data_IF_667963992837
#
_entry.id   IF_667963992837
#
_cell.length_a   1.000
_cell.length_b   1.000
_cell.length_c   1.000
_cell.angle_alpha   90.00
_cell.angle_beta   90.00
_cell.angle_gamma   90.00
#
_symmetry.space_group_name_H-M   'P 1'
#
loop_
_entity.id
_entity.type
_entity.pdbx_description
1 polymer ?
#
# COMPACT_ATOMS: atom_id res chain seq x y z
N UNK A 1 28.31 -38.40 11.70
CA UNK A 1 27.45 -38.54 12.40
C UNK A 1 26.31 -38.46 11.84
N UNK A 2 25.16 -39.46 11.75
CA UNK A 2 23.99 -40.11 11.36
C UNK A 2 22.97 -39.26 12.24
N UNK A 3 22.48 -38.13 11.38
CA UNK A 3 20.88 -38.25 12.09
C UNK A 3 19.94 -38.90 11.94
N UNK A 4 18.98 -39.24 12.84
CA UNK A 4 17.57 -39.67 12.21
C UNK A 4 16.60 -39.36 12.55
N UNK A 5 15.71 -38.97 11.82
CA UNK A 5 14.29 -38.06 11.81
C UNK A 5 13.31 -38.73 12.58
N UNK A 6 13.36 -38.63 13.82
CA UNK A 6 12.49 -38.94 14.45
C UNK A 6 11.06 -38.19 14.51
N UNK A 7 9.89 -38.59 13.50
CA UNK A 7 8.85 -37.34 13.89
C UNK A 7 7.53 -38.24 14.88
N UNK A 8 7.79 -39.40 15.38
CA UNK A 8 6.84 -40.10 15.96
C UNK A 8 6.67 -39.26 17.52
N UNK A 9 7.86 -39.07 17.89
CA UNK A 9 7.69 -37.80 18.89
C UNK A 9 7.39 -36.95 19.12
N UNK A 10 6.41 -36.64 17.78
CA UNK A 10 5.67 -35.40 18.00
C UNK A 10 4.38 -35.44 18.10
N UNK A 11 4.00 -36.51 17.50
CA UNK A 11 2.28 -37.07 17.83
C UNK A 11 2.20 -37.20 19.25
N UNK A 12 2.67 -37.20 20.29
CA UNK A 12 1.79 -36.74 21.42
C UNK A 12 1.07 -35.05 21.38
N UNK A 13 2.28 -34.32 21.28
CA UNK A 13 2.01 -32.88 20.80
C UNK A 13 1.13 -32.68 20.22
N UNK A 14 0.68 -33.11 19.40
CA UNK A 14 -0.30 -32.75 18.63
C UNK A 14 -1.35 -31.78 18.74
N UNK A 15 -1.99 -31.79 19.61
CA UNK A 15 -3.34 -31.30 20.47
C UNK A 15 -3.03 -29.86 20.55
N UNK A 16 -1.51 -29.88 20.92
CA UNK A 16 -0.87 -28.38 21.50
C UNK A 16 -0.24 -27.82 20.30
N UNK A 17 -0.08 -28.09 19.06
CA UNK A 17 0.64 -27.68 17.81
C UNK A 17 -0.71 -27.49 17.22
N UNK A 18 -1.99 -28.13 17.26
CA UNK A 18 -3.25 -27.83 16.94
C UNK A 18 -3.85 -25.91 17.64
N UNK A 19 -3.56 -26.10 18.96
CA UNK A 19 -4.26 -25.13 19.81
C UNK A 19 -3.35 -23.35 19.20
N UNK A 20 -1.68 -24.03 19.21
CA UNK A 20 -1.12 -23.21 18.69
C UNK A 20 -1.12 -22.43 16.94
N UNK A 21 -1.42 -23.61 15.93
CA UNK A 21 -2.42 -23.36 14.92
C UNK A 21 -3.30 -21.98 14.85
N UNK A 22 -4.35 -22.62 15.91
CA UNK A 22 -5.52 -21.97 16.13
C UNK A 22 -5.27 -20.23 16.73
N UNK A 23 -4.48 -20.42 17.51
CA UNK A 23 -3.90 -19.03 17.90
C UNK A 23 -3.71 -18.16 17.21
N UNK A 24 -2.37 -18.76 15.99
CA UNK A 24 -2.05 -18.07 14.94
C UNK A 24 -3.02 -17.65 14.23
N UNK A 25 -3.99 -18.67 13.61
CA UNK A 25 -5.24 -17.94 12.22
C UNK A 25 -6.10 -16.74 13.26
N UNK A 26 -6.51 -16.90 14.41
CA UNK A 26 -7.01 -16.19 14.88
C UNK A 26 -6.26 -14.49 14.97
N UNK A 27 -5.25 -14.88 15.78
CA UNK A 27 -4.24 -13.23 15.63
C UNK A 27 -4.34 -13.17 14.18
N UNK A 28 -3.89 -13.65 12.94
CA UNK A 28 -3.40 -12.84 11.83
C UNK A 28 -5.17 -12.97 11.16
N UNK A 29 -6.07 -13.32 10.95
CA UNK A 29 -7.48 -13.03 10.71
C UNK A 29 -7.93 -11.83 11.25
N UNK A 30 -8.01 -11.83 12.60
CA UNK A 30 -8.05 -10.84 13.31
C UNK A 30 -7.30 -9.23 12.93
N UNK A 31 -5.66 -9.39 13.01
CA UNK A 31 -5.22 -8.28 12.83
C UNK A 31 -5.01 -7.84 11.37
N UNK A 32 -5.44 -8.55 10.14
CA UNK A 32 -5.62 -8.37 8.79
C UNK A 32 -6.97 -7.69 8.67
N UNK A 33 -8.02 -8.10 9.08
CA UNK A 33 -9.21 -7.57 8.90
C UNK A 33 -9.22 -5.88 9.71
N UNK A 34 -8.89 -6.02 11.48
CA UNK A 34 -8.47 -4.32 11.62
C UNK A 34 -7.53 -3.48 10.91
N UNK A 35 -6.27 -4.37 10.45
CA UNK A 35 -5.00 -3.51 9.52
C UNK A 35 -5.87 -3.39 8.29
N UNK A 36 -7.03 -4.04 7.40
CA UNK A 36 -7.31 -3.65 6.15
C UNK A 36 -8.43 -2.37 6.29
N UNK A 37 -9.53 -2.38 7.60
CA UNK A 37 -10.09 -0.92 7.61
C UNK A 37 -9.36 0.52 8.12
N UNK A 38 -8.36 0.31 9.21
CA UNK A 38 -7.94 1.25 9.63
C UNK A 38 -6.23 1.90 8.58
N UNK A 39 -5.91 0.65 7.58
CA UNK A 39 -5.80 1.28 6.35
C UNK A 39 -6.06 1.63 5.23
N UNK A 40 -7.03 1.78 4.91
CA UNK A 40 -8.41 2.78 4.56
C UNK A 40 -8.37 3.77 4.96
N UNK A 41 -8.49 3.85 6.20
CA UNK A 41 -8.66 5.58 6.97
C UNK A 41 -7.49 6.05 6.58
N UNK A 42 -6.50 5.49 7.27
CA UNK A 42 -4.90 5.96 6.79
C UNK A 42 -4.79 6.82 5.02
N UNK A 43 -4.81 5.71 4.02
CA UNK A 43 -4.99 6.22 2.89
C UNK A 43 -6.00 7.35 2.57
N UNK A 44 -6.72 7.62 3.02
CA UNK A 44 -8.22 8.46 2.87
C UNK A 44 -7.43 9.70 3.23
N UNK A 45 -6.73 9.54 4.94
CA UNK A 45 -6.24 10.57 5.41
C UNK A 45 -5.16 11.16 4.57
N UNK A 46 -4.35 10.15 4.70
CA UNK A 46 -2.86 10.96 3.39
C UNK A 46 -3.20 11.24 2.09
N UNK A 47 -4.64 11.12 1.63
CA UNK A 47 -5.39 11.51 0.16
C UNK A 47 -5.81 13.07 0.52
N UNK A 48 -5.96 13.01 1.57
CA UNK A 48 -6.66 14.42 1.53
C UNK A 48 -5.64 16.33 1.62
N UNK A 49 -6.31 16.94 0.74
CA UNK A 49 -5.84 17.76 1.00
C UNK A 49 -5.38 19.00 2.13
N UNK A 50 -6.05 18.36 3.16
CA UNK A 50 -5.73 19.30 4.54
C UNK A 50 -4.36 18.52 5.39
N UNK A 51 -3.78 19.56 5.10
CA UNK A 51 -2.33 19.55 6.20
C UNK A 51 -2.36 18.60 7.32
N UNK A 52 -3.50 19.36 8.13
CA UNK A 52 -3.66 18.39 9.22
C UNK A 52 -4.02 17.10 9.11
N UNK A 53 -4.80 16.63 8.27
CA UNK A 53 -4.70 14.99 8.29
C UNK A 53 -3.58 14.33 7.42
N UNK A 54 -2.91 14.82 6.53
CA UNK A 54 -2.14 14.23 5.74
C UNK A 54 -0.82 14.08 6.57
N UNK A 55 -0.64 14.98 7.13
CA UNK A 55 0.79 14.96 7.82
C UNK A 55 0.99 13.80 8.72
N UNK A 56 -0.35 13.81 9.85
CA UNK A 56 -0.38 12.54 10.82
C UNK A 56 0.04 10.98 10.21
N UNK A 57 -0.99 11.33 8.95
CA UNK A 57 -0.93 9.58 8.38
C UNK A 57 0.56 9.42 7.51
N UNK A 58 1.01 10.60 7.13
CA UNK A 58 2.53 10.10 6.38
C UNK A 58 3.22 9.70 8.19
N UNK A 59 3.37 10.53 9.14
CA UNK A 59 4.31 9.90 10.44
C UNK A 59 3.89 8.66 10.40
N UNK A 60 3.05 8.35 10.67
CA UNK A 60 2.30 7.19 11.31
C UNK A 60 2.62 5.62 10.52
N UNK A 61 2.47 5.96 8.98
CA UNK A 61 2.85 5.12 8.02
C UNK A 61 4.08 5.06 8.18
N UNK A 62 4.81 6.03 7.66
CA UNK A 62 6.42 5.95 8.08
C UNK A 62 6.72 5.13 9.14
N UNK A 63 6.52 5.79 9.76
CA UNK A 63 6.80 5.09 11.84
C UNK A 63 6.82 4.06 11.48
N UNK A 64 5.26 3.15 11.14
CA UNK A 64 5.47 2.11 11.60
C UNK A 64 6.03 0.75 10.47
N UNK A 65 6.09 1.23 8.97
CA UNK A 65 6.86 0.83 7.86
C UNK A 65 8.34 0.59 8.55
N UNK A 66 8.81 1.53 8.93
CA UNK A 66 10.35 1.92 9.42
C UNK A 66 10.91 0.87 11.17
N UNK A 67 9.94 0.33 11.42
CA UNK A 67 10.11 -0.36 12.62
C UNK A 67 9.64 -1.48 12.76
N UNK A 68 10.04 -2.34 13.41
CA UNK A 68 9.93 -4.39 13.66
C UNK A 68 8.22 -3.90 13.81
N UNK A 69 7.57 -5.02 13.55
CA UNK A 69 5.98 -5.29 14.55
C UNK A 69 6.60 -5.64 15.89
N UNK A 70 7.25 -6.77 16.17
CA UNK A 70 7.80 -7.00 17.54
C UNK A 70 8.13 -6.13 18.41
N UNK A 71 8.70 -5.05 18.15
CA UNK A 71 9.16 -3.97 19.03
C UNK A 71 8.02 -3.18 19.62
N UNK A 72 7.17 -3.16 18.50
CA UNK A 72 5.79 -2.54 18.49
C UNK A 72 4.68 -3.63 19.47
N UNK A 73 5.28 -5.00 19.63
CA UNK A 73 4.64 -5.74 20.48
C UNK A 73 5.06 -5.18 22.04
N UNK A 74 6.64 -5.18 22.03
CA UNK A 74 7.07 -5.41 23.14
C UNK A 74 6.74 -3.94 24.05
N UNK A 75 6.38 -3.08 23.03
CA UNK A 75 6.01 -1.40 23.56
C UNK A 75 4.43 -1.81 24.35
N UNK A 76 3.70 -2.19 23.59
CA UNK A 76 2.16 -2.49 24.06
C UNK A 76 2.40 -3.48 25.22
N UNK A 77 3.00 -4.40 25.11
CA UNK A 77 2.65 -5.42 25.94
C UNK A 77 3.32 -5.14 27.62
N UNK A 78 4.56 -5.01 27.44
CA UNK A 78 5.67 -4.73 28.48
C UNK A 78 5.98 -3.48 28.95
N UNK A 79 5.52 -1.84 28.21
CA UNK A 79 6.16 -1.22 28.39
C UNK A 79 5.10 -0.37 28.73
N UNK A 80 3.87 -0.79 28.30
CA UNK A 80 2.60 -0.17 28.91
C UNK A 80 2.38 -0.11 30.18
N UNK A 81 2.31 -1.46 30.77
CA UNK A 81 2.33 -1.36 32.34
C UNK A 81 2.74 -0.71 33.44
N UNK A 82 4.66 -0.54 32.48
CA UNK A 82 5.33 0.76 33.63
C UNK A 82 4.83 2.00 33.79
N UNK A 83 4.20 2.76 32.40
CA UNK A 83 3.50 4.09 32.69
C UNK A 83 2.46 4.26 32.37
N UNK A 84 1.92 3.36 32.58
CA UNK A 84 -0.39 3.49 32.75
C UNK A 84 -0.85 1.96 33.73
N UNK A 85 -1.66 2.39 33.85
CA UNK A 85 -2.11 1.03 35.01
C UNK A 85 -2.72 0.16 33.91
N UNK A 86 -2.48 0.32 32.30
CA UNK A 86 -3.53 -0.64 31.38
C UNK A 86 -2.51 -1.76 31.42
N UNK A 87 -3.19 -3.00 31.26
CA UNK A 87 -2.73 -3.88 31.27
C UNK A 87 -3.53 -4.85 29.54
N UNK A 88 -2.94 -5.66 28.97
CA UNK A 88 -3.40 -6.08 27.61
C UNK A 88 -3.41 -7.36 27.84
N UNK A 89 -4.25 -8.16 27.39
CA UNK A 89 -3.73 -9.75 26.97
C UNK A 89 -2.50 -9.96 26.05
N UNK A 90 -1.72 -10.83 25.87
CA UNK A 90 -0.67 -11.13 24.94
C UNK A 90 -1.66 -11.04 23.44
N UNK A 91 -2.78 -12.02 23.27
CA UNK A 91 -3.70 -11.49 21.91
C UNK A 91 -3.79 -10.42 21.37
N UNK A 92 -4.56 -9.49 22.62
CA UNK A 92 -4.87 -7.72 22.21
C UNK A 92 -3.74 -7.61 21.83
N UNK A 93 -2.42 -7.61 22.61
CA UNK A 93 -1.33 -6.71 22.31
C UNK A 93 -0.81 -7.37 20.88
N UNK A 94 -0.71 -8.42 20.53
CA UNK A 94 -0.14 -8.89 19.29
C UNK A 94 -1.12 -8.10 18.20
N UNK A 95 -2.40 -8.04 18.37
CA UNK A 95 -3.14 -8.03 17.43
C UNK A 95 -3.35 -6.50 16.80
N UNK A 96 -3.11 -5.86 18.03
CA UNK A 96 -2.45 -4.02 17.98
C UNK A 96 -1.52 -3.82 17.25
N UNK A 97 -0.11 -4.78 17.50
CA UNK A 97 1.55 -4.25 17.07
C UNK A 97 0.77 -4.76 15.66
N UNK A 98 0.38 -5.68 15.26
CA UNK A 98 -0.18 -6.24 13.72
C UNK A 98 -0.71 -5.56 13.20
N UNK A 99 -1.71 -5.18 13.25
CA UNK A 99 -3.16 -4.47 12.70
C UNK A 99 -2.66 -3.37 12.51
N UNK A 100 -1.22 -2.47 13.36
CA UNK A 100 -1.41 -0.91 12.95
C UNK A 100 -0.18 -1.49 12.05
N UNK A 101 0.98 -1.91 12.09
CA UNK A 101 2.03 -2.50 11.24
C UNK A 101 1.19 -2.90 9.80
N UNK A 102 0.29 -3.26 10.17
CA UNK A 102 -0.09 -4.04 8.50
C UNK A 102 -1.18 -2.97 7.84
N UNK A 103 -1.71 -2.05 8.43
CA UNK A 103 -3.02 -0.69 8.35
C UNK A 103 -1.96 0.00 7.39
N UNK A 104 -0.38 0.33 8.19
CA UNK A 104 0.46 1.52 7.28
C UNK A 104 1.01 0.88 5.92
N UNK A 105 1.19 -0.71 5.72
CA UNK A 105 1.50 -1.53 4.44
C UNK A 105 0.15 -0.97 3.67
N UNK A 106 -0.38 -1.51 3.85
CA UNK A 106 -2.17 -1.50 3.03
C UNK A 106 -2.71 0.24 2.88
N UNK A 107 -2.12 1.07 3.53
CA UNK A 107 -2.55 2.09 2.75
C UNK A 107 -1.83 2.46 1.82
N UNK A 108 -0.73 2.07 1.80
CA UNK A 108 0.08 1.98 0.61
C UNK A 108 -0.32 1.19 -0.87
N UNK A 109 -0.38 0.13 -0.50
CA UNK A 109 -1.41 -0.69 -1.62
C UNK A 109 -2.40 0.01 -2.13
N UNK A 110 -3.28 0.46 -1.48
CA UNK A 110 -4.21 1.19 -1.87
C UNK A 110 -3.90 2.56 -2.37
N UNK A 111 -3.10 3.15 -1.87
CA UNK A 111 -2.26 3.78 -2.45
C UNK A 111 -2.21 3.80 -3.79
N UNK A 112 -1.07 2.63 -4.70
CA UNK A 112 -1.38 2.36 -5.42
C UNK A 112 -1.76 1.76 -6.30
N UNK A 113 -3.02 0.89 -5.75
CA UNK A 113 -4.49 0.37 -6.44
C UNK A 113 -4.74 1.85 -7.20
N UNK A 114 -5.37 2.69 -6.19
CA UNK A 114 -6.08 3.94 -6.57
C UNK A 114 -5.32 4.56 -7.77
N UNK A 115 -3.85 4.92 -7.95
CA UNK A 115 -3.27 5.73 -8.78
C UNK A 115 -3.03 4.59 -10.08
N UNK A 116 -2.98 3.33 -10.13
CA UNK A 116 -2.76 2.44 -11.32
C UNK A 116 -4.15 2.46 -12.37
N UNK A 117 -5.53 3.18 -11.75
CA UNK A 117 -6.28 3.06 -12.35
C UNK A 117 -6.13 4.53 -12.87
N UNK A 118 -5.26 4.40 -14.88
CA UNK A 118 -4.92 5.10 -15.36
C UNK A 118 -5.85 6.77 -15.45
N UNK A 119 -5.30 8.08 -15.31
CA UNK A 119 -5.57 9.27 -15.80
C UNK A 119 -6.37 9.66 -16.03
N UNK A 120 -6.60 8.82 -17.47
CA UNK A 120 -7.75 8.84 -18.32
C UNK A 120 -8.74 8.66 -18.28
N UNK A 121 -9.37 8.26 -17.04
CA UNK A 121 -10.95 7.94 -16.36
C UNK A 121 -11.29 8.37 -15.71
N UNK A 122 -10.08 9.09 -15.15
CA UNK A 122 -10.36 10.42 -13.59
C UNK A 122 -10.53 11.55 -15.15
N UNK A 123 -10.04 12.00 -16.06
CA UNK A 123 -9.52 12.55 -16.66
C UNK A 123 -11.06 13.64 -17.61
N UNK A 124 -12.45 12.64 -17.11
CA UNK A 124 -13.85 13.27 -17.44
C UNK A 124 -14.05 14.81 -16.97
N UNK A 125 -13.36 15.05 -15.94
CA UNK A 125 -13.82 16.52 -15.18
C UNK A 125 -13.24 17.87 -15.70
N UNK A 126 -12.05 17.75 -15.68
CA UNK A 126 -11.78 19.13 -16.78
C UNK A 126 -11.15 18.66 -17.66
N UNK A 127 -11.52 19.32 -18.71
CA UNK A 127 -11.43 19.99 -20.35
C UNK A 127 -12.00 19.37 -21.47
N UNK A 128 -13.52 19.77 -21.67
CA UNK A 128 -14.01 20.00 -23.03
C UNK A 128 -13.47 21.40 -23.19
N UNK A 129 -12.49 21.46 -23.22
CA UNK A 129 -11.79 22.30 -23.77
C UNK A 129 -10.29 22.15 -24.47
N UNK A 130 -10.09 20.98 -24.83
CA UNK A 130 -8.94 20.82 -25.75
C UNK A 130 -9.41 20.96 -27.54
N UNK A 131 -9.87 22.43 -27.87
CA UNK A 131 -9.64 22.59 -29.54
C UNK A 131 -8.27 21.85 -29.94
N UNK A 132 -8.50 20.92 -30.73
CA UNK A 132 -7.49 20.71 -31.82
C UNK A 132 -7.06 21.66 -32.61
N UNK A 133 -5.97 22.21 -32.18
CA UNK A 133 -5.23 23.51 -33.29
C UNK A 133 -3.84 22.60 -33.61
N UNK A 134 -4.84 21.51 -35.07
CA UNK A 134 -4.24 21.09 -36.11
C UNK A 134 -2.94 22.04 -36.41
N UNK A 135 -2.20 21.96 -35.73
CA UNK A 135 -0.75 22.31 -36.29
C UNK A 135 -0.24 21.99 -37.49
N UNK A 136 -0.61 22.76 -38.61
CA UNK A 136 0.19 21.83 -39.86
C UNK A 136 1.75 22.11 -40.03
N UNK A 137 2.81 21.47 -40.41
CA UNK A 137 3.80 21.07 -40.69
C UNK A 137 4.22 22.69 -41.47
N UNK A 138 5.37 23.31 -41.02
CA UNK A 138 5.85 24.22 -42.21
C UNK A 138 6.62 23.46 -42.55
N UNK A 139 6.36 22.91 -44.16
CA UNK A 139 7.14 23.50 -45.29
C UNK A 139 6.92 22.77 -46.48
N UNK A 140 5.96 23.09 -47.32
CA UNK A 140 5.94 22.74 -48.71
C UNK A 140 5.46 24.06 -49.21
N UNK A 141 6.57 25.02 -49.51
CA UNK A 141 6.15 25.93 -50.57
C UNK A 141 5.87 25.51 -51.76
N UNK A 142 5.08 25.83 -52.87
CA UNK A 142 4.33 25.41 -54.26
C UNK A 142 5.58 26.26 -54.96
N UNK A 143 6.67 26.03 -56.20
CA UNK A 143 7.22 26.46 -56.64
C UNK A 143 6.94 26.20 -58.48
N UNK A 144 6.26 26.84 -59.26
CA UNK A 144 7.07 26.68 -60.50
C UNK A 144 5.55 26.23 -61.29
N UNK A 145 5.01 27.15 -61.57
CA UNK A 145 3.88 26.87 -63.17
C UNK A 145 4.96 27.15 -64.16
N UNK A 146 4.90 26.68 -65.40
CA UNK A 146 4.42 26.71 -66.61
C UNK A 146 6.25 27.48 -67.15
N UNK A 147 7.01 27.08 -67.87
CA UNK A 147 6.44 26.88 -69.28
C UNK A 147 7.80 26.15 -70.31
N UNK A 148 6.89 24.83 -71.08
CA UNK A 148 7.38 24.78 -72.31
C UNK A 148 8.40 25.92 -73.27
N UNK A 149 9.08 25.79 -73.81
CA UNK A 149 9.75 26.44 -74.80
C UNK A 149 10.57 25.50 -75.83
N UNK A 150 10.27 25.63 -76.74
CA UNK A 150 11.20 24.71 -78.36
C UNK A 150 12.35 25.18 -78.35
N UNK A 151 13.60 25.29 -78.66
CA UNK A 151 14.37 25.43 -79.44
C UNK A 151 15.62 24.77 -80.24
N UNK A 152 15.71 23.88 -81.17
CA UNK A 152 16.40 23.50 -81.63
C UNK A 152 18.37 23.86 -81.74
N UNK A 153 19.09 23.04 -82.52
CA UNK A 153 18.90 21.98 -83.10
C UNK A 153 19.83 20.51 -82.37
#
# INVERSE_FOLDING_TARGET
MSYQWDFAAIWPYRMLLLEGLWGTIQIGVTSILFGMLAGIALALMKASPLTLFRLPALILIGFYRNTPAIVHFFWIYYALPVVSPLTLSPFAAAVLALSAQSAAFYAEVYRGGIQSIGAGQWGRREGVGHVARHRAPPGHFPSGASQNDSSFP
#
